data_IF_524009454134
#
_entry.id   IF_524009454134
#
_cell.length_a   1.000
_cell.length_b   1.000
_cell.length_c   1.000
_cell.angle_alpha   90.00
_cell.angle_beta   90.00
_cell.angle_gamma   90.00
#
_symmetry.space_group_name_H-M   'P 1'
#
loop_
_entity.id
_entity.type
_entity.pdbx_description
1 polymer ?
#
# COMPACT_ATOMS: atom_id res chain seq x y z
N UNK A 1 25.18 -36.65 -13.10
CA UNK A 1 23.91 -36.40 -12.98
C UNK A 1 24.09 -35.10 -12.83
N UNK A 2 23.30 -34.28 -13.74
CA UNK A 2 23.13 -32.80 -13.88
C UNK A 2 21.58 -32.22 -13.27
N UNK A 3 21.56 -31.83 -12.14
CA UNK A 3 20.56 -30.94 -11.60
C UNK A 3 20.27 -29.61 -11.82
N UNK A 4 19.51 -29.72 -12.94
CA UNK A 4 18.86 -28.55 -13.63
C UNK A 4 18.50 -27.82 -12.34
N UNK A 5 18.67 -26.79 -11.38
CA UNK A 5 17.98 -25.76 -10.57
C UNK A 5 17.42 -24.95 -11.40
N UNK A 6 16.21 -25.26 -11.89
CA UNK A 6 15.17 -24.03 -12.44
C UNK A 6 15.15 -23.52 -11.29
N UNK A 7 16.19 -22.57 -10.79
CA UNK A 7 15.49 -21.43 -9.99
C UNK A 7 14.71 -20.30 -10.15
N UNK A 8 13.31 -20.07 -9.91
CA UNK A 8 12.64 -19.79 -10.48
C UNK A 8 12.58 -18.26 -10.30
N UNK A 9 13.53 -17.41 -11.31
CA UNK A 9 14.20 -16.23 -11.80
C UNK A 9 12.23 -15.55 -11.77
N UNK A 10 11.07 -15.88 -11.60
CA UNK A 10 9.76 -15.38 -11.46
C UNK A 10 9.34 -14.80 -10.13
N UNK A 11 9.75 -15.68 -9.50
CA UNK A 11 9.28 -15.63 -7.72
C UNK A 11 10.35 -14.15 -7.34
N UNK A 12 11.51 -14.26 -7.45
CA UNK A 12 12.26 -12.72 -7.31
C UNK A 12 11.93 -11.62 -7.85
N UNK A 13 11.27 -11.29 -8.67
CA UNK A 13 10.89 -10.51 -9.14
C UNK A 13 9.53 -9.78 -8.69
N UNK A 14 8.83 -11.12 -8.65
CA UNK A 14 7.25 -11.06 -7.97
C UNK A 14 7.54 -10.33 -6.51
N UNK A 15 8.65 -10.77 -5.69
CA UNK A 15 8.83 -10.67 -4.37
C UNK A 15 9.26 -9.34 -4.21
N UNK A 16 10.34 -8.73 -5.35
CA UNK A 16 10.78 -7.61 -4.76
C UNK A 16 9.88 -6.42 -5.53
N UNK A 17 9.18 -6.93 -6.42
CA UNK A 17 7.76 -5.86 -6.78
C UNK A 17 7.06 -5.59 -5.48
N UNK A 18 6.57 -6.73 -5.07
CA UNK A 18 5.68 -6.56 -3.79
C UNK A 18 6.34 -5.89 -2.85
N UNK A 19 7.63 -6.15 -2.57
CA UNK A 19 8.49 -5.06 -1.33
C UNK A 19 8.43 -3.77 -1.94
N UNK A 20 8.32 -3.41 -2.89
CA UNK A 20 8.36 -1.92 -3.27
C UNK A 20 7.16 -1.23 -3.52
N UNK A 21 6.16 -2.03 -3.59
CA UNK A 21 4.06 -1.73 -3.46
C UNK A 21 4.06 -1.65 -1.71
N UNK A 22 4.72 -2.39 -1.00
CA UNK A 22 4.50 -2.36 0.28
C UNK A 22 5.47 -1.20 1.24
N UNK A 23 6.28 -0.78 0.82
CA UNK A 23 6.91 0.78 1.09
C UNK A 23 6.32 1.60 0.56
N UNK A 24 5.87 1.49 -0.93
CA UNK A 24 5.21 2.80 -1.60
C UNK A 24 4.11 3.39 -0.53
N UNK A 25 3.05 2.22 0.04
CA UNK A 25 1.69 2.17 1.00
C UNK A 25 2.10 2.30 2.08
N UNK A 26 3.37 2.01 2.67
CA UNK A 26 3.77 2.20 3.84
C UNK A 26 4.42 3.82 3.92
N UNK A 27 4.73 4.53 3.12
CA UNK A 27 5.28 5.93 2.37
C UNK A 27 4.17 7.03 2.09
N UNK A 28 3.41 6.29 2.06
CA UNK A 28 1.88 7.15 2.01
C UNK A 28 1.04 7.11 3.16
N UNK A 29 1.21 6.39 3.54
CA UNK A 29 0.34 6.35 4.97
C UNK A 29 1.33 7.45 6.12
N UNK A 30 2.54 7.14 5.62
CA UNK A 30 3.48 8.07 6.80
C UNK A 30 3.58 9.75 6.29
N UNK A 31 2.40 9.85 5.51
CA UNK A 31 2.02 11.62 5.55
C UNK A 31 0.58 12.01 6.12
N UNK A 32 -0.12 10.46 6.62
CA UNK A 32 -1.14 11.19 7.15
C UNK A 32 -0.83 10.33 8.72
N UNK A 33 -0.24 9.37 9.18
CA UNK A 33 0.06 9.27 10.41
C UNK A 33 2.04 9.35 10.32
N UNK A 34 2.16 9.85 10.98
CA UNK A 34 3.61 9.97 11.57
C UNK A 34 4.52 8.80 12.18
N UNK A 35 3.83 8.08 13.06
CA UNK A 35 4.60 7.13 13.97
C UNK A 35 4.38 5.86 13.58
N UNK A 36 5.39 5.42 13.23
CA UNK A 36 5.42 4.10 12.65
C UNK A 36 4.87 2.85 13.12
N UNK A 37 4.90 2.83 14.63
CA UNK A 37 4.57 1.75 15.08
C UNK A 37 3.09 1.41 14.73
N UNK A 38 2.47 2.85 14.84
CA UNK A 38 0.88 2.96 14.19
C UNK A 38 0.59 2.42 12.71
N UNK A 39 1.76 2.69 11.86
CA UNK A 39 1.69 2.67 10.02
C UNK A 39 1.79 1.15 10.51
N UNK A 40 2.69 0.35 11.02
CA UNK A 40 2.93 -0.87 10.63
C UNK A 40 1.82 -2.15 11.41
N UNK A 41 1.20 -1.91 12.51
CA UNK A 41 0.12 -2.10 13.12
C UNK A 41 -0.93 -1.87 12.10
N UNK A 42 -1.46 -0.86 11.67
CA UNK A 42 -2.48 -0.56 10.58
C UNK A 42 -2.46 -1.12 9.21
N UNK A 43 -1.07 -1.12 8.65
CA UNK A 43 -0.87 -2.01 7.71
C UNK A 43 -1.42 -3.57 7.35
N UNK A 44 -1.02 -4.45 8.67
CA UNK A 44 -0.71 -5.93 9.08
C UNK A 44 -2.44 -6.29 10.12
N UNK A 45 -2.39 -5.24 10.44
CA UNK A 45 -3.79 -6.05 11.47
C UNK A 45 -5.22 -5.11 11.65
N UNK A 46 -5.10 -4.03 10.53
CA UNK A 46 -6.14 -3.47 10.39
C UNK A 46 -6.68 -3.33 9.09
N UNK A 47 -8.61 -3.94 8.76
CA UNK A 47 -9.06 -4.38 7.98
C UNK A 47 -9.71 -3.11 7.41
N UNK A 48 -9.65 -2.77 6.27
CA UNK A 48 -9.86 -1.49 5.45
C UNK A 48 -11.09 -1.97 5.04
N UNK A 49 -12.16 -1.74 5.90
CA UNK A 49 -13.78 -1.88 5.40
C UNK A 49 -14.40 -1.41 3.90
N UNK A 50 -13.85 -0.20 3.20
CA UNK A 50 -13.66 -0.07 1.63
C UNK A 50 -13.15 -1.04 1.09
N UNK A 51 -12.50 -2.02 2.04
CA UNK A 51 -11.72 -2.96 0.30
C UNK A 51 -11.90 -4.14 0.87
N UNK A 52 -12.94 -4.29 0.93
CA UNK A 52 -13.56 -6.31 1.20
C UNK A 52 -13.16 -6.35 2.58
N UNK A 53 -12.76 -5.90 3.53
CA UNK A 53 -12.33 -6.14 4.90
C UNK A 53 -11.08 -6.70 5.07
N UNK A 54 -10.20 -6.45 4.08
CA UNK A 54 -8.62 -7.11 3.86
C UNK A 54 -7.69 -5.94 4.43
N UNK A 55 -6.60 -6.37 4.81
CA UNK A 55 -5.77 -5.40 5.48
C UNK A 55 -4.52 -5.09 4.28
N UNK A 56 -4.26 -4.35 4.27
CA UNK A 56 -3.12 -3.16 3.51
C UNK A 56 -1.79 -4.55 2.94
N UNK A 57 -1.90 -4.94 3.98
CA UNK A 57 -0.26 -5.96 3.51
C UNK A 57 -1.22 -7.45 2.85
N UNK A 58 -2.51 -7.49 2.80
CA UNK A 58 -3.37 -8.70 2.14
C UNK A 58 -3.55 -8.42 0.31
N UNK A 59 -3.97 -7.01 0.48
CA UNK A 59 -4.53 -6.04 -0.65
C UNK A 59 -3.08 -6.01 -1.64
N UNK A 60 -1.87 -5.66 -0.47
CA UNK A 60 -0.42 -5.57 -1.47
C UNK A 60 0.08 -7.37 -2.07
N UNK A 61 -0.03 -7.45 -0.89
CA UNK A 61 0.52 -9.27 -1.70
C UNK A 61 -0.86 -9.49 -2.76
N UNK A 62 -1.95 -9.07 -2.78
CA UNK A 62 -3.14 -9.99 -4.05
C UNK A 62 -2.83 -8.54 -5.69
N UNK A 63 -1.60 -8.13 -5.13
CA UNK A 63 -1.62 -6.68 -6.32
C UNK A 63 -2.95 -5.55 -6.24
N UNK A 64 -3.54 -5.60 -5.28
CA UNK A 64 -3.98 -4.66 -5.39
C UNK A 64 -3.81 -3.57 -4.35
N UNK A 65 -2.34 -3.08 -4.73
CA UNK A 65 -1.96 -2.01 -3.74
C UNK A 65 -2.83 -0.63 -4.10
N UNK A 66 -3.13 -0.71 -5.61
CA UNK A 66 -3.41 0.67 -6.11
C UNK A 66 -4.80 1.15 -5.50
N UNK A 67 -5.54 0.40 -4.80
CA UNK A 67 -6.63 0.70 -4.03
C UNK A 67 -6.29 0.96 -2.93
N UNK A 68 -5.39 0.82 -2.24
CA UNK A 68 -4.97 1.12 -0.95
C UNK A 68 -4.46 2.50 -1.18
N UNK A 69 -3.47 2.68 -1.98
CA UNK A 69 -3.19 4.08 -2.70
C UNK A 69 -4.06 5.17 -2.46
N UNK A 70 -5.23 4.53 -3.74
CA UNK A 70 -6.61 5.33 -3.68
C UNK A 70 -7.11 5.72 -2.20
N UNK A 71 -7.50 4.86 -1.63
CA UNK A 71 -8.13 4.94 -0.52
C UNK A 71 -7.36 5.69 0.91
N UNK A 72 -5.60 5.77 0.58
CA UNK A 72 -5.66 6.68 1.55
C UNK A 72 -5.30 8.30 1.04
N UNK A 73 -5.07 8.08 -0.37
CA UNK A 73 -5.77 9.68 -0.94
C UNK A 73 -6.76 10.44 -0.59
N UNK A 74 -8.35 9.05 -0.69
CA UNK A 74 -9.01 10.02 -0.21
C UNK A 74 -9.08 10.07 1.29
N UNK A 75 -8.57 9.33 1.96
CA UNK A 75 -8.03 9.65 3.73
C UNK A 75 -7.69 10.88 3.71
N UNK A 76 -6.59 11.23 3.03
CA UNK A 76 -5.97 12.16 2.96
C UNK A 76 -6.79 13.34 2.68
N UNK A 77 -7.59 13.38 1.63
CA UNK A 77 -8.70 14.27 1.64
C UNK A 77 -9.62 14.55 2.73
N UNK A 78 -10.31 13.63 3.15
CA UNK A 78 -11.19 13.58 4.52
C UNK A 78 -10.66 14.50 5.65
N UNK A 79 -9.30 14.25 5.46
CA UNK A 79 -8.64 14.85 6.91
C UNK A 79 -7.99 16.23 6.61
N UNK A 80 -8.56 16.55 5.46
CA UNK A 80 -8.02 18.15 4.75
C UNK A 80 -6.62 17.63 4.79
N UNK A 81 -5.99 17.30 4.86
CA UNK A 81 -4.45 16.93 4.73
C UNK A 81 -4.01 17.26 3.00
N UNK A 82 -4.73 17.64 2.40
CA UNK A 82 -4.34 18.09 1.19
C UNK A 82 -5.05 19.67 1.77
N UNK A 83 -4.82 20.62 0.66
CA UNK A 83 -5.55 22.00 0.83
C UNK A 83 -6.16 21.64 -0.56
N UNK A 84 -7.57 21.37 -0.11
CA UNK A 84 -8.68 21.40 -1.18
C UNK A 84 -8.39 22.17 -3.02
N UNK A 85 -8.00 21.41 -3.49
CA UNK A 85 -7.34 21.94 -4.95
C UNK A 85 -8.67 22.70 -4.86
N UNK A 86 -8.00 24.31 -4.73
CA UNK A 86 -9.24 25.29 -5.08
C UNK A 86 -9.73 24.99 -6.40
N UNK A 87 -10.60 24.50 -6.41
CA UNK A 87 -11.70 25.31 -7.52
C UNK A 87 -11.84 27.01 -7.20
N UNK A 88 -10.63 27.35 -7.85
CA UNK A 88 -10.70 28.80 -7.93
C UNK A 88 -9.83 29.03 -8.83
N UNK A 89 -9.47 29.76 -9.73
CA UNK A 89 -10.28 30.24 -10.48
C UNK A 89 -11.26 30.77 -12.03
N UNK A 90 -12.31 30.85 -12.14
CA UNK A 90 -12.92 31.06 -13.40
C UNK A 90 -12.22 32.02 -14.10
#
# INVERSE_FOLDING_TARGET
MSYAQIVDIRSSDENTARKSHAWHVLREAARVEPNEAARIAWYRDDPICALDMRTAESLVASGRYEEVLAFLRGVKLDMGLEPARGFGSF
#
